data_IF_611230975344
#
_entry.id   IF_611230975344
#
_cell.length_a   1.000
_cell.length_b   1.000
_cell.length_c   1.000
_cell.angle_alpha   90.00
_cell.angle_beta   90.00
_cell.angle_gamma   90.00
#
_symmetry.space_group_name_H-M   'P 1'
#
loop_
_entity.id
_entity.type
_entity.pdbx_description
1 polymer ?
#
# COMPACT_ATOMS: atom_id res chain seq x y z
N UNK A 1 -13.84 -4.60 -9.73
CA UNK A 1 -12.70 -5.52 -10.94
C UNK A 1 -12.16 -6.23 -9.92
N UNK A 2 -12.40 -7.95 -9.73
CA UNK A 2 -11.83 -8.54 -8.76
C UNK A 2 -9.86 -8.73 -9.29
N UNK A 3 -9.65 -7.88 -8.62
CA UNK A 3 -7.91 -7.63 -9.02
C UNK A 3 -7.69 -8.34 -8.66
N UNK A 4 -6.10 -9.20 -9.68
CA UNK A 4 -4.69 -9.37 -9.23
C UNK A 4 -4.71 -10.12 -8.14
N UNK A 5 -4.55 -11.67 -8.04
CA UNK A 5 -4.28 -12.91 -6.82
C UNK A 5 -3.20 -12.07 -6.03
N UNK A 6 -3.13 -12.20 -4.32
CA UNK A 6 -2.17 -11.50 -3.81
C UNK A 6 -2.47 -12.21 -2.46
N UNK A 7 -1.08 -11.77 -1.41
CA UNK A 7 -0.81 -12.56 -0.75
C UNK A 7 -0.49 -12.01 0.48
N UNK A 8 -1.19 -11.74 2.01
CA UNK A 8 -0.73 -11.08 3.12
C UNK A 8 0.99 -11.25 3.15
N UNK A 9 1.05 -10.10 3.96
CA UNK A 9 3.20 -10.33 4.14
C UNK A 9 3.44 -9.38 5.57
N UNK A 10 4.11 -9.36 6.05
CA UNK A 10 4.75 -9.43 7.24
C UNK A 10 5.08 -7.34 6.62
N UNK A 11 5.21 -6.62 7.49
CA UNK A 11 5.16 -5.02 8.02
C UNK A 11 6.96 -5.04 7.29
N UNK A 12 8.05 -5.98 7.29
CA UNK A 12 8.96 -5.51 7.47
C UNK A 12 9.30 -6.12 5.77
N UNK A 13 9.16 -7.16 5.67
CA UNK A 13 9.05 -7.38 3.65
C UNK A 13 8.22 -6.61 3.28
N UNK A 14 6.84 -6.29 3.77
CA UNK A 14 6.27 -5.72 2.78
C UNK A 14 6.86 -3.89 2.32
N UNK A 15 7.75 -3.22 2.99
CA UNK A 15 8.75 -2.30 3.12
C UNK A 15 10.02 -2.73 2.13
N UNK A 16 10.45 -3.51 2.23
CA UNK A 16 11.93 -3.97 1.48
C UNK A 16 10.96 -3.84 -0.11
N UNK A 17 9.94 -4.73 -0.49
CA UNK A 17 8.99 -4.62 -1.50
C UNK A 17 8.69 -3.32 -2.22
N UNK A 18 7.96 -2.94 -1.32
CA UNK A 18 7.70 -1.19 -1.80
C UNK A 18 8.81 -0.40 -2.10
N UNK A 19 9.92 -0.11 -1.76
CA UNK A 19 10.99 0.39 -1.71
C UNK A 19 11.34 0.59 -3.35
N UNK A 20 11.01 -0.97 -3.60
CA UNK A 20 11.85 -1.63 -5.36
C UNK A 20 10.17 -1.37 -6.36
N UNK A 21 9.39 -1.44 -6.00
CA UNK A 21 8.07 -1.49 -6.96
C UNK A 21 8.14 0.13 -7.42
N UNK A 22 8.16 0.19 -8.77
CA UNK A 22 7.61 1.49 -9.31
C UNK A 22 6.41 1.88 -9.57
N UNK A 23 5.85 3.32 -8.58
CA UNK A 23 4.98 3.73 -8.87
C UNK A 23 4.99 5.38 -8.65
N UNK A 24 4.07 5.92 -8.61
CA UNK A 24 4.26 7.31 -8.30
C UNK A 24 4.50 7.54 -6.99
N UNK A 25 5.50 8.71 -7.06
CA UNK A 25 5.83 9.56 -5.65
C UNK A 25 4.72 9.55 -4.58
N UNK A 26 3.69 9.93 -4.62
CA UNK A 26 2.87 10.05 -3.57
C UNK A 26 2.42 8.66 -3.38
N UNK A 27 1.96 7.67 -4.53
CA UNK A 27 1.94 6.33 -4.03
C UNK A 27 2.90 5.40 -3.28
N UNK A 28 3.64 6.05 -3.10
CA UNK A 28 5.05 5.29 -2.44
C UNK A 28 5.36 5.59 -1.38
N UNK A 29 4.78 6.92 -1.19
CA UNK A 29 4.66 7.68 0.17
C UNK A 29 3.58 7.52 1.06
N UNK A 30 2.20 7.41 0.32
CA UNK A 30 1.16 7.06 1.24
C UNK A 30 1.50 5.67 1.49
N UNK A 31 2.20 4.42 0.99
CA UNK A 31 2.03 3.19 0.74
C UNK A 31 3.31 3.01 2.36
N UNK A 32 4.52 3.70 1.97
CA UNK A 32 5.04 3.89 3.47
C UNK A 32 4.12 4.91 5.01
N UNK A 33 3.61 5.39 4.82
CA UNK A 33 3.04 5.94 6.11
C UNK A 33 1.86 5.09 6.18
N UNK A 34 1.42 4.26 5.29
CA UNK A 34 0.19 2.95 5.62
C UNK A 34 1.52 2.30 6.70
N UNK A 35 2.43 1.51 6.27
CA UNK A 35 3.11 0.76 6.50
C UNK A 35 3.15 0.82 8.48
N UNK A 36 3.76 2.20 8.69
CA UNK A 36 3.79 3.08 10.07
C UNK A 36 2.83 2.15 10.81
N UNK A 37 1.59 2.23 10.77
CA UNK A 37 0.52 1.98 11.44
C UNK A 37 -0.29 -0.08 11.11
N UNK A 38 0.93 0.03 10.66
CA UNK A 38 0.25 -1.59 10.58
C UNK A 38 1.09 -2.58 12.18
N UNK A 39 0.84 -3.72 12.35
CA UNK A 39 1.07 -4.80 13.34
C UNK A 39 2.40 -5.32 12.24
N UNK A 40 2.99 -5.69 13.24
CA UNK A 40 4.40 -6.41 12.58
C UNK A 40 3.86 -7.57 12.17
N UNK A 41 2.48 -8.09 11.77
CA UNK A 41 2.26 -9.20 10.68
C UNK A 41 1.26 -8.89 9.60
N UNK A 42 1.57 -7.08 9.27
CA UNK A 42 1.25 -6.33 8.79
C UNK A 42 -0.08 -6.26 7.94
N UNK A 43 -1.14 -6.82 9.56
CA UNK A 43 -2.37 -6.45 9.35
C UNK A 43 -2.73 -5.15 10.25
N UNK A 44 -4.09 -4.80 10.58
CA UNK A 44 -4.67 -3.35 11.59
C UNK A 44 -4.08 -2.37 10.73
N UNK A 45 -4.42 -2.09 9.54
CA UNK A 45 -3.82 -0.88 8.84
C UNK A 45 -5.06 -0.35 8.51
N UNK A 46 -5.67 0.77 9.68
CA UNK A 46 -6.93 1.70 9.53
C UNK A 46 -6.48 2.97 10.10
N UNK A 47 -5.19 3.61 9.53
CA UNK A 47 -5.34 5.47 9.19
C UNK A 47 -6.22 5.62 8.70
N UNK A 48 -7.59 6.59 8.84
CA UNK A 48 -8.37 7.27 8.28
C UNK A 48 -7.70 8.35 7.12
N UNK A 49 -8.52 8.88 5.67
CA UNK A 49 -8.50 9.10 4.95
C UNK A 49 -7.85 11.00 5.69
N UNK A 50 -8.34 11.10 6.54
CA UNK A 50 -8.30 12.60 6.87
C UNK A 50 -7.05 12.95 8.12
N UNK A 51 -7.06 11.38 8.88
CA UNK A 51 -5.73 11.53 9.42
C UNK A 51 -4.03 11.39 8.48
N UNK A 52 -4.47 10.71 7.55
CA UNK A 52 -3.44 10.56 6.36
C UNK A 52 -3.33 12.01 5.82
N UNK A 53 -4.14 12.74 5.39
CA UNK A 53 -3.89 13.92 4.61
C UNK A 53 -3.02 14.84 5.74
N UNK A 54 -2.97 14.79 7.16
CA UNK A 54 -2.65 16.27 7.83
C UNK A 54 -1.23 15.15 7.96
N UNK A 55 -0.49 14.00 7.95
CA UNK A 55 0.29 13.49 8.20
C UNK A 55 1.34 13.64 7.23
N UNK A 56 0.44 13.64 5.85
CA UNK A 56 1.33 13.72 4.62
C UNK A 56 1.41 15.00 4.26
N UNK A 57 0.89 15.94 4.73
CA UNK A 57 0.62 17.41 4.21
C UNK A 57 0.09 17.15 2.84
N UNK A 58 -0.84 16.67 2.85
CA UNK A 58 -1.53 16.69 1.32
C UNK A 58 -3.10 16.95 1.10
N UNK A 59 -3.62 16.94 0.41
CA UNK A 59 -5.66 16.93 0.31
C UNK A 59 -5.88 15.71 0.66
N UNK A 60 -6.92 15.28 0.91
CA UNK A 60 -7.50 13.89 0.66
C UNK A 60 -7.74 13.19 -0.06
N UNK A 61 -7.95 14.73 -1.51
CA UNK A 61 -8.16 13.89 -2.87
C UNK A 61 -6.88 12.95 -3.15
N UNK A 62 -5.72 13.58 -2.77
CA UNK A 62 -4.58 12.91 -3.39
C UNK A 62 -4.48 12.15 -2.37
N UNK A 63 -4.47 11.78 -0.92
CA UNK A 63 -4.37 10.29 -0.21
C UNK A 63 -5.98 9.31 -0.71
N UNK A 64 -7.01 10.05 -1.41
CA UNK A 64 -7.73 8.40 -2.25
C UNK A 64 -7.44 8.32 -3.20
N UNK A 65 -6.59 9.25 -4.10
CA UNK A 65 -6.01 8.36 -5.24
C UNK A 65 -4.91 7.63 -5.20
N UNK A 66 -4.36 8.12 -4.31
CA UNK A 66 -2.73 7.48 -4.05
C UNK A 66 -3.49 5.97 -3.42
N UNK A 67 -3.90 5.64 -2.33
CA UNK A 67 -5.03 4.76 -2.09
C UNK A 67 -5.59 3.73 -3.00
N UNK A 68 -6.43 4.37 -3.89
CA UNK A 68 -6.71 3.93 -5.48
C UNK A 68 -5.55 3.25 -6.01
N UNK A 69 -4.97 3.92 -6.38
CA UNK A 69 -3.64 3.45 -7.47
C UNK A 69 -2.81 1.75 -6.25
N UNK A 70 -2.24 2.19 -5.34
CA UNK A 70 -1.80 1.20 -4.50
C UNK A 70 -2.96 -0.40 -3.98
N UNK A 71 -3.91 0.32 -4.19
CA UNK A 71 -5.07 -0.63 -4.43
C UNK A 71 -5.04 -1.59 -5.37
N UNK A 72 -5.08 -1.06 -6.62
CA UNK A 72 -5.02 -1.45 -8.06
C UNK A 72 -3.68 -2.26 -7.87
N UNK A 73 -2.66 -1.61 -7.48
CA UNK A 73 -1.53 -2.19 -7.63
C UNK A 73 -1.77 -3.73 -6.96
N UNK A 74 -2.66 -4.21 -6.10
CA UNK A 74 -2.04 -5.15 -4.93
C UNK A 74 -1.57 -5.04 -3.61
N UNK A 75 -1.64 -4.34 -3.51
CA UNK A 75 -0.38 -3.63 -2.43
C UNK A 75 -1.12 -3.47 -0.99
N UNK A 76 -1.79 -3.40 -1.31
CA UNK A 76 -2.80 -3.36 -0.01
C UNK A 76 -4.72 -3.93 -0.43
N UNK A 77 -5.01 -4.47 0.82
CA UNK A 77 -6.46 -5.13 0.96
C UNK A 77 -7.35 -4.49 1.88
N UNK A 78 -8.27 -4.06 0.92
CA UNK A 78 -9.43 -3.58 2.71
C UNK A 78 -9.75 -4.39 3.01
N UNK A 79 -9.85 -4.77 4.23
CA UNK A 79 -10.11 -5.81 4.98
C UNK A 79 -11.15 -5.91 5.63
N UNK A 80 -11.71 -5.40 6.08
CA UNK A 80 -13.61 -4.45 6.97
C UNK A 80 -13.43 -2.85 6.37
N UNK A 81 -14.74 -2.53 5.51
CA UNK A 81 -15.16 -1.53 5.33
C UNK A 81 -15.71 -0.67 7.20
N UNK A 82 -15.36 0.53 7.02
CA UNK A 82 -15.65 1.16 7.96
C UNK A 82 -16.60 2.23 8.01
N UNK A 83 -17.74 2.02 9.17
CA UNK A 83 -18.60 2.84 9.27
C UNK A 83 -18.52 4.76 9.46
N UNK A 84 -18.77 5.14 8.59
CA UNK A 84 -18.35 6.40 8.74
C UNK A 84 -19.46 7.83 9.57
N UNK A 85 -20.75 6.89 9.77
CA UNK A 85 -21.36 7.25 10.69
C UNK A 85 -21.16 7.47 11.85
N UNK A 86 -20.68 6.45 12.34
CA UNK A 86 -19.69 6.05 13.85
C UNK A 86 -18.34 6.52 13.80
N UNK A 87 -17.57 7.16 12.50
CA UNK A 87 -16.47 7.97 12.55
C UNK A 87 -15.46 6.79 12.25
N UNK A 88 -15.59 5.11 12.01
CA UNK A 88 -14.72 4.11 11.95
C UNK A 88 -14.26 4.17 10.61
N UNK A 89 -12.62 3.89 10.22
CA UNK A 89 -12.05 3.88 9.09
C UNK A 89 -11.80 2.10 8.89
N UNK A 90 -11.75 2.35 7.16
CA UNK A 90 -11.34 1.26 6.35
C UNK A 90 -10.54 0.48 7.44
N UNK A 91 -10.55 -0.79 7.29
CA UNK A 91 -9.22 -1.41 7.57
C UNK A 91 -8.69 -1.93 6.77
N UNK A 92 -7.47 -2.06 6.47
CA UNK A 92 -6.69 -2.88 5.39
C UNK A 92 -5.50 -3.81 6.10
N UNK A 93 -4.99 -4.46 5.06
CA UNK A 93 -3.77 -4.99 5.34
C UNK A 93 -2.92 -4.94 4.19
N UNK A 94 -1.36 -5.17 4.63
CA UNK A 94 -0.31 -5.13 3.88
C UNK A 94 -0.25 -6.22 3.12
N UNK A 95 -0.42 -6.03 2.13
CA UNK A 95 -0.31 -7.55 0.71
C UNK A 95 0.68 -7.42 -0.76
N UNK A 96 1.03 -8.19 -0.89
CA UNK A 96 1.36 -8.18 -2.63
C UNK A 96 1.14 -8.87 -3.32
N UNK A 97 1.06 -8.25 -5.05
CA UNK A 97 0.35 -8.94 -5.80
C UNK A 97 1.11 -10.70 -5.93
N UNK A 98 0.54 -11.72 -6.46
CA UNK A 98 1.23 -13.11 -6.92
C UNK A 98 2.12 -13.00 -8.20
N UNK A 99 1.82 -11.95 -9.03
CA UNK A 99 2.94 -11.36 -10.45
C UNK A 99 3.79 -10.34 -9.93
N UNK A 100 3.74 -10.35 -8.96
CA UNK A 100 4.72 -8.91 -8.55
C UNK A 100 6.61 -9.34 -9.26
N UNK A 101 6.85 -10.38 -8.99
CA UNK A 101 8.12 -10.27 -9.81
C UNK A 101 7.95 -10.21 -11.44
N UNK A 102 6.46 -10.16 -12.45
CA UNK A 102 6.86 -10.14 -13.23
C UNK A 102 6.42 -8.48 -13.56
N UNK A 103 6.65 -7.72 -12.71
CA UNK A 103 6.31 -6.45 -12.64
C UNK A 103 7.69 -5.28 -12.63
N UNK A 104 7.42 -4.17 -13.46
CA UNK A 104 9.16 -3.04 -13.38
C UNK A 104 9.50 -3.20 -11.79
N UNK A 105 10.56 -3.28 -11.42
CA UNK A 105 11.12 -2.91 -9.79
C UNK A 105 12.14 -3.07 -9.57
N UNK A 106 12.90 -2.64 -8.99
CA UNK A 106 14.55 -2.49 -8.89
C UNK A 106 14.82 -3.74 -8.60
N UNK A 107 16.46 -4.38 -8.66
CA UNK A 107 17.03 -5.40 -8.22
C UNK A 107 16.65 -5.64 -6.57
N UNK A 108 16.73 -6.59 -6.01
CA UNK A 108 17.04 -6.62 -4.60
C UNK A 108 18.43 -5.40 -3.59
N UNK A 109 19.02 -5.52 -4.15
CA UNK A 109 20.41 -4.18 -3.91
C UNK A 109 19.67 -3.25 -4.37
N UNK A 110 18.88 -2.74 -4.89
CA UNK A 110 18.39 -1.17 -5.64
C UNK A 110 19.42 -0.54 -6.68
N UNK A 111 20.16 -1.63 -7.49
CA UNK A 111 21.42 -0.94 -8.01
C UNK A 111 21.13 -0.63 -9.71
N UNK A 112 20.08 -1.71 -9.94
CA UNK A 112 19.49 -1.39 -11.18
C UNK A 112 17.66 -1.99 -11.12
N UNK A 113 17.22 -1.89 -12.38
CA UNK A 113 15.85 -2.53 -12.91
C UNK A 113 16.27 -3.95 -12.94
N UNK A 114 14.67 -4.69 -12.43
CA UNK A 114 14.68 -6.36 -12.20
C UNK A 114 13.26 -6.55 -12.96
N UNK A 115 12.81 -7.38 -13.69
CA UNK A 115 11.51 -7.78 -14.15
C UNK A 115 10.55 -6.75 -15.08
N UNK A 116 10.66 -7.33 -16.02
CA UNK A 116 10.02 -6.79 -17.56
C UNK A 116 10.47 -7.91 -19.06
N UNK A 117 9.77 -8.62 -18.76
CA UNK A 117 10.14 -9.64 -20.19
C UNK A 117 8.63 -9.42 -20.74
#
# INVERSE_FOLDING_TARGET
>A
MDGVARKPVDQQEWIRILRRVQMTLGTKYLGLMMSTYANFDGSRVFPGVAKLALVMCVSEKTVKRALSELRALGMVERVKQGNRHEGEADTYRLTVPTDLFDRPMLDPEEKGMSGGH
#
